data_IF_003256301077
#
_entry.id   IF_003256301077
#
_cell.length_a   1.000
_cell.length_b   1.000
_cell.length_c   1.000
_cell.angle_alpha   90.00
_cell.angle_beta   90.00
_cell.angle_gamma   90.00
#
_symmetry.space_group_name_H-M   'P 1'
#
loop_
_entity.id
_entity.type
_entity.pdbx_description
1 polymer ?
#
# COMPACT_ATOMS: atom_id res chain seq x y z
N UNK A 1 8.20 5.92 -0.98
CA UNK A 1 7.76 4.56 -1.42
C UNK A 1 5.53 5.05 -1.82
N UNK A 2 6.08 5.95 -2.15
CA UNK A 2 4.55 6.31 -3.22
C UNK A 2 3.96 5.13 -4.00
N UNK A 3 4.55 4.24 -4.48
CA UNK A 3 5.10 3.42 -5.85
C UNK A 3 3.83 2.15 -4.73
N UNK A 4 4.13 1.58 -3.67
CA UNK A 4 3.86 0.29 -2.97
C UNK A 4 2.77 1.19 -2.14
N UNK A 5 2.84 2.46 -2.00
CA UNK A 5 1.20 3.21 -1.57
C UNK A 5 -0.04 3.25 -2.55
N UNK A 6 0.42 3.31 -3.73
CA UNK A 6 -0.42 3.40 -4.89
C UNK A 6 -1.10 2.32 -5.14
N UNK A 7 -0.02 1.21 -5.23
CA UNK A 7 -0.19 -0.22 -5.69
C UNK A 7 -1.02 -0.33 -4.35
N UNK A 8 -1.29 -0.80 -3.99
CA UNK A 8 -1.75 -1.18 -2.29
C UNK A 8 -3.23 -0.80 -1.94
N UNK A 9 -3.22 0.50 -2.19
CA UNK A 9 -4.83 1.55 -2.81
C UNK A 9 -5.61 1.10 -3.98
N UNK A 10 -4.73 0.39 -5.15
CA UNK A 10 -5.44 0.30 -5.96
C UNK A 10 -6.44 -0.66 -5.97
N UNK A 11 -5.29 -1.67 -5.45
CA UNK A 11 -5.98 -3.01 -5.41
C UNK A 11 -6.88 -2.77 -4.70
N UNK A 12 -7.26 -2.47 -3.31
CA UNK A 12 -7.81 -1.99 -2.62
C UNK A 12 -9.58 -1.43 -2.71
N UNK A 13 -9.16 -0.53 -3.48
CA UNK A 13 -10.34 -0.13 -4.04
C UNK A 13 -10.62 -1.06 -5.20
N UNK A 14 -10.34 -2.36 -5.93
CA UNK A 14 -10.59 -2.65 -6.89
C UNK A 14 -10.40 -2.15 -8.48
N UNK A 15 -9.41 -1.50 -8.46
CA UNK A 15 -8.97 -0.60 -9.85
C UNK A 15 -8.14 -1.59 -10.08
N UNK A 16 -8.76 -2.19 -10.93
CA UNK A 16 -8.05 -2.96 -12.08
C UNK A 16 -6.53 -2.74 -12.75
N UNK A 17 -5.52 -2.83 -12.20
CA UNK A 17 -3.98 -2.23 -12.52
C UNK A 17 -3.77 -3.45 -13.51
N UNK A 18 -3.51 -3.12 -15.01
CA UNK A 18 -3.14 -4.38 -16.03
C UNK A 18 -2.16 -5.22 -15.20
N UNK A 19 -1.66 -5.84 -15.52
CA UNK A 19 -0.61 -7.12 -15.37
C UNK A 19 1.32 -6.25 -15.76
N UNK A 20 1.06 -5.96 -16.98
CA UNK A 20 2.21 -5.06 -17.16
C UNK A 20 2.50 -3.77 -16.20
N UNK A 21 1.68 -2.86 -16.32
CA UNK A 21 1.70 -2.26 -14.92
C UNK A 21 1.88 -2.28 -13.48
N UNK A 22 1.21 -3.50 -13.43
CA UNK A 22 2.04 -3.86 -12.37
C UNK A 22 3.17 -4.36 -11.81
N UNK A 23 3.86 -5.22 -12.43
CA UNK A 23 5.14 -5.95 -12.64
C UNK A 23 6.17 -4.84 -12.64
N UNK A 24 5.86 -3.21 -13.55
CA UNK A 24 6.66 -2.55 -13.79
C UNK A 24 6.42 -1.79 -12.27
N UNK A 25 5.26 -1.37 -11.75
CA UNK A 25 5.48 -0.51 -10.09
C UNK A 25 6.66 -1.66 -9.46
N UNK A 26 6.07 -3.22 -9.57
CA UNK A 26 6.81 -3.63 -8.60
C UNK A 26 8.51 -3.98 -8.74
N UNK A 27 8.87 -3.69 -9.85
CA UNK A 27 10.32 -3.55 -10.16
C UNK A 27 10.70 -2.18 -9.66
N UNK A 28 10.12 -1.03 -9.99
CA UNK A 28 10.63 0.19 -9.20
C UNK A 28 10.79 0.14 -7.29
N UNK A 29 9.83 -0.56 -6.41
CA UNK A 29 10.26 -1.51 -5.36
C UNK A 29 11.29 -2.17 -4.68
N UNK A 30 12.38 -0.84 -3.95
CA UNK A 30 13.88 -1.40 -3.60
C UNK A 30 13.33 -2.39 -2.32
N UNK A 31 13.59 -3.76 -2.51
CA UNK A 31 14.03 -4.68 -1.67
C UNK A 31 14.45 -4.17 -0.18
N UNK A 32 13.54 -4.63 0.91
CA UNK A 32 13.38 -4.59 1.91
C UNK A 32 12.89 -2.96 2.12
N UNK A 33 12.83 -2.23 1.30
CA UNK A 33 12.14 -0.92 1.76
C UNK A 33 10.79 -1.25 2.52
N UNK A 34 10.74 -0.65 3.45
CA UNK A 34 9.00 -0.69 4.42
C UNK A 34 8.51 0.34 4.77
N UNK A 35 7.91 0.37 4.54
CA UNK A 35 6.54 2.09 4.93
C UNK A 35 5.45 1.92 5.72
N UNK A 36 4.88 2.63 6.09
CA UNK A 36 3.38 2.73 6.62
C UNK A 36 2.67 3.46 5.39
N UNK A 37 1.62 2.79 5.55
CA UNK A 37 0.60 3.43 4.47
C UNK A 37 0.76 5.09 4.51
N UNK A 38 -0.15 5.09 5.90
CA UNK A 38 -0.28 6.64 6.49
C UNK A 38 0.65 6.85 7.64
N UNK A 39 0.61 8.01 7.88
CA UNK A 39 1.27 8.66 8.80
C UNK A 39 1.58 7.82 10.25
N UNK A 40 2.49 7.70 10.56
CA UNK A 40 2.30 6.87 12.02
C UNK A 40 2.09 7.62 13.24
N UNK A 41 2.52 9.00 12.77
CA UNK A 41 2.01 9.64 14.11
C UNK A 41 1.17 10.01 14.12
N UNK A 42 -0.26 9.83 13.20
CA UNK A 42 -1.37 10.13 13.57
C UNK A 42 -2.15 8.89 13.57
N UNK A 43 -1.54 7.64 13.21
CA UNK A 43 -2.49 6.34 13.04
C UNK A 43 -1.47 5.81 13.65
N UNK A 44 -0.72 5.94 14.72
CA UNK A 44 0.10 4.78 15.72
C UNK A 44 0.87 3.84 14.03
N UNK A 45 1.22 2.98 15.16
CA UNK A 45 2.62 1.96 14.65
C UNK A 45 2.10 0.45 14.52
N UNK A 46 1.15 0.20 14.99
CA UNK A 46 0.55 -0.80 15.16
C UNK A 46 -0.14 -1.16 13.57
N UNK A 47 0.76 -2.20 12.68
CA UNK A 47 0.62 -2.58 11.18
C UNK A 47 1.02 -3.78 10.90
N UNK A 48 -0.38 -3.90 10.20
CA UNK A 48 -0.15 -5.41 9.52
C UNK A 48 0.95 -5.63 8.26
N UNK A 49 1.58 -5.99 8.35
CA UNK A 49 3.10 -6.70 7.34
C UNK A 49 1.76 -6.84 5.93
N UNK A 50 1.97 -5.86 4.89
CA UNK A 50 1.88 -6.43 3.44
C UNK A 50 2.81 -6.70 2.24
N UNK A 51 3.07 -7.82 2.21
CA UNK A 51 4.02 -8.59 1.37
C UNK A 51 4.43 -8.72 0.02
N UNK A 52 3.00 -8.08 -0.05
CA UNK A 52 2.99 -7.74 -1.99
C UNK A 52 3.59 -6.54 -2.42
N UNK A 53 3.06 -5.93 -1.71
CA UNK A 53 3.65 -4.34 -1.61
C UNK A 53 4.38 -3.59 -0.65
N UNK A 54 5.31 -4.75 0.17
CA UNK A 54 6.23 -4.49 1.12
C UNK A 54 5.78 -3.19 2.03
N UNK A 55 4.39 -3.45 2.39
CA UNK A 55 3.84 -1.53 2.82
C UNK A 55 3.57 -2.38 4.31
N UNK A 56 3.18 -1.56 5.36
CA UNK A 56 3.06 -1.40 6.88
C UNK A 56 1.30 -0.71 6.61
N UNK A 57 0.73 -1.27 6.97
CA UNK A 57 -0.86 -0.88 6.86
C UNK A 57 -1.47 -0.76 8.38
N UNK A 58 -1.04 0.39 8.50
CA UNK A 58 -1.58 0.80 10.26
C UNK A 58 -3.03 1.46 10.11
N UNK A 59 -3.67 1.62 9.18
CA UNK A 59 -5.03 1.99 8.73
C UNK A 59 -5.92 0.67 8.71
N UNK A 60 -7.39 0.87 9.00
CA UNK A 60 -8.44 -0.12 8.95
C UNK A 60 -9.16 0.42 7.71
N UNK A 61 -9.51 -0.81 7.69
CA UNK A 61 -9.97 -0.88 6.04
C UNK A 61 -10.81 -0.13 5.68
N UNK A 62 -12.10 0.18 6.87
CA UNK A 62 -13.11 1.07 6.82
C UNK A 62 -12.71 2.32 6.96
N UNK A 63 -11.63 2.80 7.32
CA UNK A 63 -11.27 4.53 6.55
C UNK A 63 -10.31 4.57 5.70
N UNK A 64 -10.19 3.63 5.04
CA UNK A 64 -9.40 3.07 3.85
C UNK A 64 -10.52 3.59 2.55
N UNK A 65 -11.50 3.24 2.70
CA UNK A 65 -12.83 3.16 1.57
C UNK A 65 -13.59 3.78 1.78
N UNK A 66 -13.70 5.10 3.12
CA UNK A 66 -14.46 5.77 3.52
C UNK A 66 -14.86 6.53 2.76
N UNK A 67 -13.98 7.45 1.77
CA UNK A 67 -14.92 8.16 0.26
C UNK A 67 -14.89 7.25 -0.78
N UNK A 68 -15.06 5.68 -1.02
CA UNK A 68 -15.76 4.86 -2.12
C UNK A 68 -17.05 4.93 -2.07
#
# INVERSE_FOLDING_TARGET
MLVQRLGYLAERVKVEIPAGPRARLRSHMKRGSRSYLASPVRWGRNARYDAEWQLLVNVPDREILSEV
#
